data_IF_734005117305
#
_entry.id   IF_734005117305
#
_cell.length_a   1.000
_cell.length_b   1.000
_cell.length_c   1.000
_cell.angle_alpha   90.00
_cell.angle_beta   90.00
_cell.angle_gamma   90.00
#
_symmetry.space_group_name_H-M   'P 1'
#
loop_
_entity.id
_entity.type
_entity.pdbx_description
1 polymer ?
#
# COMPACT_ATOMS: atom_id res chain seq x y z
N UNK A 1 -23.78 -5.82 -11.11
CA UNK A 1 -22.43 -7.20 -11.07
C UNK A 1 -22.16 -7.32 -9.77
N UNK A 2 -22.94 -7.94 -8.83
CA UNK A 2 -22.71 -8.25 -7.36
C UNK A 2 -21.80 -9.31 -6.90
N UNK A 3 -20.78 -9.80 -7.59
CA UNK A 3 -19.51 -10.26 -6.89
C UNK A 3 -19.81 -10.04 -5.71
N UNK A 4 -20.08 -10.92 -4.78
CA UNK A 4 -19.48 -10.71 -2.88
C UNK A 4 -18.06 -10.39 -2.85
N UNK A 5 -18.04 -9.42 -2.02
CA UNK A 5 -16.95 -8.61 -1.88
C UNK A 5 -16.45 -9.50 -0.71
N UNK A 6 -15.24 -10.13 -0.74
CA UNK A 6 -14.36 -10.83 -0.03
C UNK A 6 -13.82 -10.17 0.71
N UNK A 7 -14.47 -9.13 1.86
CA UNK A 7 -13.43 -8.62 3.26
C UNK A 7 -12.55 -8.96 3.63
N UNK A 8 -12.40 -10.14 4.26
CA UNK A 8 -11.05 -10.94 4.78
C UNK A 8 -10.22 -11.23 3.64
N UNK A 9 -10.46 -11.25 2.34
CA UNK A 9 -9.72 -11.39 0.90
C UNK A 9 -8.80 -9.85 1.24
N UNK A 10 -9.85 -8.79 1.26
CA UNK A 10 -9.41 -7.24 0.96
C UNK A 10 -8.58 -7.04 1.97
N UNK A 11 -8.73 -7.99 3.60
CA UNK A 11 -8.00 -7.06 4.49
C UNK A 11 -6.44 -7.67 4.66
N UNK A 12 -6.16 -8.99 4.14
CA UNK A 12 -5.29 -9.50 3.78
C UNK A 12 -4.39 -8.96 2.73
N UNK A 13 -5.04 -8.58 1.87
CA UNK A 13 -4.18 -7.53 0.50
C UNK A 13 -3.84 -6.75 0.95
N UNK A 14 -4.65 -6.06 2.02
CA UNK A 14 -4.08 -4.85 2.89
C UNK A 14 -3.21 -4.59 3.91
N UNK A 15 -2.87 -6.13 4.36
CA UNK A 15 -2.17 -6.51 5.26
C UNK A 15 -2.36 -5.73 6.74
N UNK A 16 -3.96 -5.88 7.00
CA UNK A 16 -4.35 -5.61 8.67
C UNK A 16 -4.79 -6.85 8.88
N UNK A 17 -4.64 -7.21 10.19
CA UNK A 17 -5.02 -7.66 10.60
C UNK A 17 -6.18 -7.42 11.53
N UNK A 18 -7.64 -7.66 11.62
CA UNK A 18 -8.86 -7.72 11.59
C UNK A 18 -9.78 -8.74 12.47
N UNK A 19 -10.34 -8.23 13.67
CA UNK A 19 -11.20 -9.23 14.43
C UNK A 19 -12.71 -9.58 13.77
N UNK A 20 -13.17 -10.67 14.35
CA UNK A 20 -14.28 -11.59 13.85
C UNK A 20 -15.27 -10.41 14.12
N UNK A 21 -15.25 -9.11 15.21
CA UNK A 21 -16.53 -8.77 15.25
C UNK A 21 -16.22 -7.22 14.12
N UNK A 22 -14.94 -6.51 14.14
CA UNK A 22 -14.51 -5.65 12.59
C UNK A 22 -15.34 -6.13 11.61
N UNK A 23 -14.90 -7.45 11.08
CA UNK A 23 -15.32 -7.79 10.07
C UNK A 23 -16.64 -8.10 9.58
N UNK A 24 -17.38 -8.22 10.77
CA UNK A 24 -19.05 -8.37 10.34
C UNK A 24 -19.61 -6.83 10.61
N UNK A 25 -18.65 -6.11 11.07
CA UNK A 25 -19.17 -4.62 10.73
C UNK A 25 -18.48 -3.41 9.14
N UNK A 26 -17.59 -4.43 9.05
CA UNK A 26 -17.03 -4.48 7.52
C UNK A 26 -17.85 -4.89 6.31
N UNK A 27 -18.38 -6.08 6.48
CA UNK A 27 -19.40 -6.63 6.06
C UNK A 27 -20.56 -5.61 5.90
N UNK A 28 -21.29 -4.83 6.50
CA UNK A 28 -21.93 -4.19 6.39
C UNK A 28 -21.64 -2.63 5.64
N UNK A 29 -20.83 -2.19 6.29
CA UNK A 29 -20.54 -0.88 5.79
C UNK A 29 -19.75 -0.81 4.80
N UNK A 30 -18.93 -1.68 3.95
CA UNK A 30 -18.00 -1.65 2.77
C UNK A 30 -19.20 -1.83 1.71
N UNK A 31 -20.07 -2.11 1.64
CA UNK A 31 -21.40 -2.71 0.54
C UNK A 31 -21.92 -0.87 0.82
N UNK A 32 -22.46 -0.33 1.74
CA UNK A 32 -22.92 0.89 1.89
C UNK A 32 -21.92 1.86 0.96
N UNK A 33 -20.88 1.66 1.34
CA UNK A 33 -19.85 2.73 0.20
C UNK A 33 -19.79 2.63 -1.20
N UNK A 34 -19.27 1.44 -1.12
CA UNK A 34 -19.43 1.06 -2.66
C UNK A 34 -21.15 1.59 -3.23
N UNK A 35 -22.10 1.29 -2.80
CA UNK A 35 -23.16 1.89 -3.15
C UNK A 35 -23.27 3.52 -3.37
N UNK A 36 -22.56 4.32 -2.48
CA UNK A 36 -22.67 5.46 -2.36
C UNK A 36 -21.43 5.71 -2.90
N UNK A 37 -20.68 5.39 -3.78
CA UNK A 37 -19.37 5.66 -5.09
C UNK A 37 -20.20 5.09 -6.27
N UNK A 38 -20.96 4.07 -6.75
CA UNK A 38 -22.18 3.77 -7.81
C UNK A 38 -22.92 4.94 -8.04
N UNK A 39 -23.39 6.23 -7.36
CA UNK A 39 -24.02 7.55 -7.48
C UNK A 39 -23.19 8.19 -8.61
N UNK A 40 -21.57 8.04 -8.68
CA UNK A 40 -20.54 8.77 -9.47
C UNK A 40 -20.77 8.19 -11.03
N UNK A 41 -21.24 6.93 -11.22
CA UNK A 41 -21.56 6.32 -12.95
C UNK A 41 -23.21 7.28 -13.37
N UNK A 42 -23.99 7.99 -12.65
CA UNK A 42 -25.06 8.58 -13.16
C UNK A 42 -24.53 9.94 -13.82
N UNK A 43 -23.27 10.41 -13.55
CA UNK A 43 -22.57 11.53 -14.13
C UNK A 43 -21.86 11.36 -15.34
N UNK A 44 -22.29 12.47 -16.37
CA UNK A 44 -21.77 12.71 -17.20
C UNK A 44 -20.51 12.93 -17.73
N UNK A 45 -19.40 11.96 -18.04
CA UNK A 45 -18.04 12.31 -18.19
C UNK A 45 -17.49 12.77 -19.49
N UNK A 46 -18.77 14.03 -20.16
CA UNK A 46 -18.54 14.08 -21.50
C UNK A 46 -17.07 15.07 -21.97
N UNK A 47 -16.22 15.05 -20.81
CA UNK A 47 -14.69 15.27 -21.90
C UNK A 47 -13.52 14.06 -20.93
N UNK A 48 -12.54 13.99 -21.63
CA UNK A 48 -11.24 13.38 -20.82
C UNK A 48 -10.96 14.20 -20.23
N UNK A 49 -9.84 13.69 -19.21
CA UNK A 49 -8.98 14.62 -18.51
C UNK A 49 -8.13 14.71 -19.33
N UNK A 50 -7.81 16.05 -19.32
CA UNK A 50 -6.34 16.89 -20.04
C UNK A 50 -5.51 16.38 -19.10
N UNK A 51 -5.16 15.11 -19.27
CA UNK A 51 -3.67 15.21 -18.34
C UNK A 51 -2.70 15.97 -18.89
N UNK A 52 -1.63 17.23 -18.37
CA UNK A 52 -0.35 17.76 -18.87
C UNK A 52 0.24 17.00 -19.92
N UNK A 53 0.40 17.61 -21.09
CA UNK A 53 1.57 17.10 -21.66
C UNK A 53 3.38 16.78 -20.69
N UNK A 54 2.93 15.39 -20.45
CA UNK A 54 3.83 15.13 -19.30
C UNK A 54 5.32 14.84 -20.72
N UNK A 55 6.98 15.29 -20.28
CA UNK A 55 7.91 14.75 -20.97
C UNK A 55 8.69 14.05 -20.03
N UNK A 56 9.60 13.80 -20.70
CA UNK A 56 10.72 12.63 -19.75
C UNK A 56 11.66 13.40 -19.35
N UNK A 57 11.47 13.84 -17.62
CA UNK A 57 12.03 14.19 -16.72
C UNK A 57 12.59 13.62 -16.45
N UNK A 58 13.93 13.43 -16.82
CA UNK A 58 15.16 12.66 -16.43
C UNK A 58 15.94 13.46 -15.05
N UNK A 59 16.81 12.75 -14.67
CA UNK A 59 17.59 13.25 -13.21
C UNK A 59 19.33 13.10 -13.71
N UNK A 60 20.08 13.91 -13.66
CA UNK A 60 21.41 13.75 -14.69
C UNK A 60 22.12 12.35 -13.32
N UNK A 61 22.81 11.81 -13.59
CA UNK A 61 23.73 10.85 -13.04
C UNK A 61 24.79 11.40 -12.24
N UNK A 62 24.87 12.39 -11.77
CA UNK A 62 25.94 13.36 -11.07
C UNK A 62 25.49 13.26 -9.09
N UNK A 63 27.14 13.73 -8.59
CA UNK A 63 26.91 13.74 -7.08
C UNK A 63 26.17 12.80 -6.21
N UNK A 64 26.56 11.78 -6.01
CA UNK A 64 25.67 10.79 -5.62
C UNK A 64 25.99 11.09 -4.13
N UNK A 65 25.29 10.52 -2.77
CA UNK A 65 25.93 10.81 -1.64
C UNK A 65 26.91 9.86 -1.07
N UNK A 66 27.47 10.35 -0.28
CA UNK A 66 28.60 9.25 0.26
C UNK A 66 28.11 8.40 1.47
N UNK A 67 28.51 7.04 0.69
CA UNK A 67 27.91 5.65 1.11
C UNK A 67 27.72 6.02 2.77
N UNK A 68 26.70 5.84 3.40
CA UNK A 68 26.59 5.71 5.28
C UNK A 68 26.76 6.85 5.70
N UNK A 69 26.32 8.53 5.05
CA UNK A 69 26.11 9.38 5.43
C UNK A 69 24.46 9.38 5.92
N UNK A 70 23.92 8.96 5.70
CA UNK A 70 22.66 8.89 6.96
C UNK A 70 22.10 8.31 7.29
N UNK A 71 22.96 6.71 7.44
CA UNK A 71 23.00 5.14 7.95
C UNK A 71 22.36 5.68 9.76
N UNK A 72 23.00 6.42 10.30
CA UNK A 72 22.43 6.57 11.53
C UNK A 72 21.38 7.26 11.42
N UNK A 73 20.71 8.51 11.15
CA UNK A 73 19.42 9.26 10.82
C UNK A 73 18.71 8.45 10.71
N UNK A 74 18.64 7.22 9.62
CA UNK A 74 17.65 6.49 8.89
C UNK A 74 17.05 5.42 10.22
N UNK A 75 18.40 4.25 10.77
CA UNK A 75 18.56 3.40 11.57
C UNK A 75 17.67 4.14 12.93
N UNK A 76 17.13 4.83 13.21
CA UNK A 76 17.01 6.22 14.26
C UNK A 76 15.75 5.65 14.30
N UNK A 77 15.24 5.71 12.69
CA UNK A 77 13.40 5.71 13.17
C UNK A 77 12.89 4.28 12.53
N UNK A 78 13.90 3.46 12.98
CA UNK A 78 13.61 1.72 13.18
C UNK A 78 13.15 1.22 14.11
N UNK A 79 12.31 0.53 14.46
CA UNK A 79 12.00 0.01 15.25
C UNK A 79 12.85 -1.65 16.00
N UNK A 80 13.61 -1.73 15.36
CA UNK A 80 14.82 -3.11 16.05
C UNK A 80 16.19 -3.16 14.96
N UNK A 81 17.51 -2.51 15.39
CA UNK A 81 18.54 -2.14 14.12
C UNK A 81 19.56 -3.11 15.11
N UNK A 82 20.68 -3.57 14.40
CA UNK A 82 21.69 -4.60 14.64
C UNK A 82 22.63 -4.32 13.68
N UNK A 83 23.85 -4.13 14.32
CA UNK A 83 24.95 -4.06 13.25
C UNK A 83 24.96 -3.37 12.02
N UNK A 84 24.58 -2.26 11.86
CA UNK A 84 23.82 -0.99 10.84
C UNK A 84 23.11 -1.74 9.82
N UNK A 85 21.61 -2.80 10.19
CA UNK A 85 20.35 -2.83 9.36
C UNK A 85 19.37 -3.20 10.58
N UNK A 86 18.52 -3.29 9.81
CA UNK A 86 16.83 -3.13 10.30
C UNK A 86 16.46 -4.40 10.38
N UNK A 87 16.26 -4.70 12.18
CA UNK A 87 16.11 -6.52 11.93
C UNK A 87 14.49 -6.92 12.18
N UNK A 88 14.11 -7.90 11.33
CA UNK A 88 12.88 -8.57 11.33
C UNK A 88 13.13 -10.05 11.10
N UNK A 89 12.15 -10.78 11.84
CA UNK A 89 11.73 -12.21 12.03
C UNK A 89 11.47 -12.41 10.21
N UNK A 90 12.33 -13.66 10.81
CA UNK A 90 12.86 -14.46 9.11
C UNK A 90 11.02 -15.11 8.92
N UNK A 91 10.89 -14.86 7.87
CA UNK A 91 9.21 -15.14 7.37
C UNK A 91 9.20 -16.63 6.17
N UNK A 92 10.38 -16.79 5.73
CA UNK A 92 10.70 -17.99 5.12
C UNK A 92 11.95 -18.33 5.01
N UNK A 93 11.70 -19.97 5.60
CA UNK A 93 13.17 -21.04 6.22
C UNK A 93 12.82 -21.47 4.65
N UNK A 94 14.32 -21.61 4.30
CA UNK A 94 14.96 -23.15 3.20
C UNK A 94 15.28 -24.40 4.28
N UNK A 95 13.83 -25.13 4.17
CA UNK A 95 14.74 -26.75 4.59
C UNK A 95 15.57 -26.87 3.72
N UNK A 96 17.10 -27.25 4.09
CA UNK A 96 18.06 -28.00 3.73
C UNK A 96 17.53 -29.19 3.53
N UNK A 97 17.38 -30.03 1.95
CA UNK A 97 16.75 -31.67 2.02
C UNK A 97 18.22 -32.09 2.11
#
# INVERSE_FOLDING_TARGET
MTGQVDIAALAKLARLEVSAEELAKLEKEIPAILAFVETIQSANTGKEASTPALRNVMRADENPHESGIYTERLLKAAPAVEKNRIVVKQVISRKKS
#
